data_IF_067717737550
#
_entry.id   IF_067717737550
#
_cell.length_a   1.000
_cell.length_b   1.000
_cell.length_c   1.000
_cell.angle_alpha   90.00
_cell.angle_beta   90.00
_cell.angle_gamma   90.00
#
_symmetry.space_group_name_H-M   'P 1'
#
loop_
_entity.id
_entity.type
_entity.pdbx_description
1 polymer ?
#
# COMPACT_ATOMS: atom_id res chain seq x y z
N UNK A 1 -2.67 25.95 25.75
CA UNK A 1 -1.61 25.19 25.50
C UNK A 1 -1.02 26.04 23.94
N UNK A 2 -0.17 26.88 23.87
CA UNK A 2 0.61 27.64 22.95
C UNK A 2 1.56 26.64 22.30
N UNK A 3 0.73 25.65 21.30
CA UNK A 3 1.24 25.03 20.66
C UNK A 3 3.17 25.28 20.48
N UNK A 4 3.85 23.60 19.89
CA UNK A 4 5.40 24.35 19.63
C UNK A 4 5.17 24.84 18.06
N UNK A 5 5.80 25.89 17.91
CA UNK A 5 6.32 26.54 16.74
C UNK A 5 6.76 25.14 15.28
N UNK A 6 5.86 25.14 14.56
CA UNK A 6 6.29 24.67 13.17
C UNK A 6 7.28 24.78 12.17
N UNK A 7 8.83 24.51 12.79
CA UNK A 7 9.90 24.67 12.14
C UNK A 7 9.72 24.23 10.95
N UNK A 8 9.20 22.83 10.47
CA UNK A 8 9.30 22.85 9.08
C UNK A 8 8.93 23.42 8.10
N UNK A 9 7.80 24.21 8.82
CA UNK A 9 6.89 24.88 7.63
C UNK A 9 7.65 26.08 7.12
N UNK A 10 8.68 26.59 8.12
CA UNK A 10 9.96 27.42 7.70
C UNK A 10 10.85 27.32 6.58
N UNK A 11 10.85 25.81 6.75
CA UNK A 11 11.72 25.26 5.44
C UNK A 11 11.52 26.22 4.14
N UNK A 12 13.27 26.21 3.41
CA UNK A 12 13.10 27.11 2.10
C UNK A 12 12.68 26.07 1.07
N UNK A 13 11.81 26.28 0.17
CA UNK A 13 11.21 25.41 -0.71
C UNK A 13 12.50 24.49 -1.56
N UNK A 14 13.43 24.93 -1.74
CA UNK A 14 14.58 23.57 -1.92
C UNK A 14 14.66 22.46 -1.39
N UNK A 15 14.55 22.66 0.50
CA UNK A 15 14.70 21.69 1.04
C UNK A 15 13.21 21.29 1.14
N UNK A 16 12.16 21.15 0.47
CA UNK A 16 11.08 20.54 0.81
C UNK A 16 10.67 20.15 -0.06
N UNK A 17 10.42 18.51 0.17
CA UNK A 17 9.61 17.81 -1.01
C UNK A 17 8.74 18.36 -1.29
N UNK A 18 8.03 17.97 -2.81
CA UNK A 18 6.87 18.17 -3.63
C UNK A 18 5.42 17.60 -2.52
N UNK A 19 4.66 18.90 -2.47
CA UNK A 19 3.38 17.97 -1.55
C UNK A 19 2.47 16.66 -2.47
N UNK A 20 2.48 15.72 -2.00
CA UNK A 20 1.90 14.45 -3.07
C UNK A 20 0.60 15.25 -3.14
N UNK A 21 -0.18 14.69 -4.30
CA UNK A 21 -1.67 15.21 -4.56
C UNK A 21 -2.51 13.74 -3.85
N UNK A 22 -3.59 14.44 -3.87
CA UNK A 22 -4.83 13.45 -3.42
C UNK A 22 -5.22 12.85 -4.90
N UNK A 23 -6.42 12.11 -4.85
CA UNK A 23 -7.02 10.74 -5.51
C UNK A 23 -8.12 11.22 -5.38
N UNK A 24 -8.70 12.63 -6.58
CA UNK A 24 -9.76 12.86 -6.03
C UNK A 24 -10.83 12.40 -6.15
N UNK A 25 -11.07 11.26 -6.81
CA UNK A 25 -12.25 10.24 -7.36
C UNK A 25 -12.26 9.35 -5.85
N UNK A 26 -11.53 9.26 -5.63
CA UNK A 26 -11.39 8.24 -4.37
C UNK A 26 -11.92 9.08 -2.71
N UNK A 27 -10.96 9.69 -2.64
CA UNK A 27 -11.06 10.74 -1.62
C UNK A 27 -10.02 10.01 -0.67
N UNK A 28 -8.58 9.28 -0.85
CA UNK A 28 -7.40 9.55 -0.34
C UNK A 28 -6.38 10.07 -1.07
N UNK A 29 -5.26 10.11 -0.50
CA UNK A 29 -3.64 10.49 -0.80
C UNK A 29 -3.14 9.63 -1.84
N UNK A 30 -2.36 10.06 -2.50
CA UNK A 30 -2.20 9.19 -3.91
C UNK A 30 -0.76 8.24 -3.28
N UNK A 31 -0.20 9.15 -1.83
CA UNK A 31 1.00 8.46 -1.22
C UNK A 31 -0.19 7.98 -0.07
N UNK A 32 0.18 6.84 0.11
CA UNK A 32 -0.79 5.61 1.31
C UNK A 32 -0.34 4.79 1.38
N UNK A 33 -0.52 3.80 2.31
CA UNK A 33 -0.17 2.89 2.85
C UNK A 33 -1.92 1.64 3.53
N UNK A 34 -2.10 1.33 2.81
CA UNK A 34 -3.61 0.69 2.94
C UNK A 34 -3.48 -1.15 3.33
N UNK A 35 -4.45 -1.37 3.77
CA UNK A 35 -5.23 -2.92 4.25
C UNK A 35 -5.85 -3.18 4.08
N UNK A 36 -6.19 -4.30 2.71
CA UNK A 36 -7.53 -4.72 2.20
C UNK A 36 -7.65 -6.18 3.22
N UNK A 37 -8.86 -6.49 3.73
CA UNK A 37 -9.08 -7.37 4.17
C UNK A 37 -10.05 -7.49 3.95
N UNK A 38 -10.23 -9.43 3.47
CA UNK A 38 -11.09 -10.38 3.35
C UNK A 38 -10.76 -11.72 2.82
N UNK A 39 -11.73 -12.41 3.11
CA UNK A 39 -11.32 -13.86 2.53
C UNK A 39 -10.73 -13.93 1.17
N UNK A 40 -10.66 -15.15 0.89
CA UNK A 40 -10.75 -15.59 -0.77
C UNK A 40 -12.37 -15.43 -1.63
N UNK A 41 -12.42 -14.45 -2.64
CA UNK A 41 -13.13 -14.38 -3.36
C UNK A 41 -14.31 -12.88 -2.62
N UNK A 42 -13.72 -12.56 -1.44
CA UNK A 42 -14.54 -11.30 -1.13
C UNK A 42 -14.18 -10.22 -1.92
N UNK A 43 -13.63 -10.06 -2.69
CA UNK A 43 -13.15 -8.96 -4.07
C UNK A 43 -12.05 -8.22 -3.60
N UNK A 44 -10.77 -8.89 -3.12
CA UNK A 44 -9.45 -7.90 -2.77
C UNK A 44 -9.03 -7.17 -3.52
N UNK A 45 -8.81 -7.93 -4.99
CA UNK A 45 -8.33 -8.21 -6.01
C UNK A 45 -9.42 -7.14 -6.90
N UNK A 46 -10.29 -6.95 -6.56
CA UNK A 46 -11.30 -6.23 -7.52
C UNK A 46 -11.68 -4.70 -7.01
N UNK A 47 -11.07 -4.73 -5.10
CA UNK A 47 -11.13 -3.52 -4.65
C UNK A 47 -9.80 -2.41 -5.42
N UNK A 48 -8.53 -3.31 -5.27
CA UNK A 48 -7.46 -3.03 -6.36
C UNK A 48 -7.32 -2.39 -7.74
N UNK A 49 -8.35 -3.34 -8.18
CA UNK A 49 -8.57 -2.38 -9.76
C UNK A 49 -9.71 -1.15 -9.76
N UNK A 50 -10.31 -1.13 -8.65
CA UNK A 50 -10.85 0.09 -8.87
C UNK A 50 -10.54 0.95 -8.37
N UNK A 51 -9.22 1.07 -7.25
CA UNK A 51 -8.39 1.85 -7.22
C UNK A 51 -7.58 2.21 -8.35
N UNK A 52 -7.04 1.73 -9.01
CA UNK A 52 -6.31 1.82 -10.62
C UNK A 52 -7.00 2.42 -11.51
N UNK A 53 -7.95 1.80 -11.60
CA UNK A 53 -8.88 2.20 -12.90
C UNK A 53 -9.07 4.33 -12.51
N UNK A 54 -9.34 4.40 -11.16
CA UNK A 54 -9.65 5.60 -10.46
C UNK A 54 -8.32 6.30 -10.16
N UNK A 55 -7.56 6.12 -10.37
CA UNK A 55 -6.00 6.92 -10.36
C UNK A 55 -5.64 7.13 -11.39
N UNK A 56 -5.68 7.55 -12.31
CA UNK A 56 -5.07 7.82 -14.02
C UNK A 56 -4.08 8.51 -13.51
N UNK A 57 -2.81 8.13 -14.41
CA UNK A 57 -1.65 9.10 -14.25
C UNK A 57 -1.29 9.25 -12.77
N UNK A 58 -1.76 8.95 -11.77
CA UNK A 58 -1.55 8.97 -10.44
C UNK A 58 -0.12 8.33 -10.17
N UNK A 59 0.02 7.32 -10.61
CA UNK A 59 1.35 6.14 -10.29
C UNK A 59 2.37 6.59 -11.13
N UNK A 60 3.71 6.34 -10.65
CA UNK A 60 4.56 6.22 -11.58
C UNK A 60 4.99 4.72 -12.24
N UNK A 61 4.77 3.87 -11.45
CA UNK A 61 5.13 2.48 -12.08
C UNK A 61 3.96 1.92 -10.55
N UNK A 62 3.93 0.23 -11.09
CA UNK A 62 3.20 -0.46 -10.36
C UNK A 62 4.48 -1.73 -10.10
N UNK A 63 4.13 -1.96 -9.12
CA UNK A 63 5.35 -3.98 -8.70
C UNK A 63 4.08 -4.58 -7.89
N UNK A 64 4.20 -5.55 -8.06
CA UNK A 64 2.95 -6.75 -7.39
C UNK A 64 3.70 -7.45 -7.41
N UNK A 65 3.57 -7.73 -6.38
CA UNK A 65 4.27 -8.52 -5.29
C UNK A 65 3.66 -9.93 -4.81
N UNK A 66 3.37 -11.07 -5.49
CA UNK A 66 2.46 -11.77 -4.87
C UNK A 66 2.91 -13.39 -5.35
N UNK A 67 2.51 -14.99 -4.31
CA UNK A 67 2.64 -15.76 -4.10
C UNK A 67 2.76 -16.35 -5.39
N UNK A 68 1.57 -16.22 -6.17
CA UNK A 68 1.09 -16.64 -7.15
C UNK A 68 0.65 -15.76 -8.48
N UNK A 69 1.71 -15.25 -9.09
CA UNK A 69 1.47 -14.17 -10.43
C UNK A 69 0.82 -14.61 -11.42
N UNK A 70 0.74 -16.08 -11.84
CA UNK A 70 -0.40 -16.45 -12.94
C UNK A 70 -1.80 -16.38 -13.14
N UNK A 71 -2.58 -15.21 -12.57
CA UNK A 71 -3.77 -15.02 -12.22
C UNK A 71 -4.47 -14.26 -13.72
N UNK A 72 -5.82 -14.43 -14.00
CA UNK A 72 -6.38 -13.49 -15.15
C UNK A 72 -6.33 -12.32 -14.93
N UNK A 73 -6.47 -11.86 -14.27
CA UNK A 73 -6.35 -10.46 -13.32
C UNK A 73 -4.82 -9.61 -13.53
N UNK A 74 -4.06 -10.63 -12.93
CA UNK A 74 -2.56 -10.02 -13.35
C UNK A 74 -2.12 -10.22 -14.65
N UNK A 75 -2.21 -10.91 -15.30
CA UNK A 75 -2.19 -11.14 -16.64
C UNK A 75 -2.76 -9.98 -17.88
N UNK A 76 -4.09 -9.67 -17.14
CA UNK A 76 -5.22 -8.65 -17.98
C UNK A 76 -4.21 -7.26 -17.21
N UNK A 77 -3.55 -6.71 -16.24
CA UNK A 77 -3.15 -6.07 -15.88
C UNK A 77 -1.57 -5.58 -16.96
N UNK A 78 -0.38 -6.76 -16.98
CA UNK A 78 0.53 -6.69 -17.43
C UNK A 78 0.02 -6.26 -19.34
N UNK A 79 -1.26 -6.79 -19.89
CA UNK A 79 -1.34 -6.50 -21.06
C UNK A 79 -1.55 -5.05 -21.31
N UNK A 80 -2.79 -4.60 -20.22
CA UNK A 80 -3.14 -2.82 -19.81
C UNK A 80 -1.85 -1.88 -20.14
N UNK A 81 -0.80 -2.62 -18.58
CA UNK A 81 -0.31 -1.59 -17.94
C UNK A 81 1.38 -2.05 -18.54
N UNK A 82 1.63 -2.56 -20.04
CA UNK A 82 3.06 -2.34 -20.78
C UNK A 82 3.87 -1.52 -20.26
N UNK A 83 5.23 -1.79 -19.70
CA UNK A 83 6.06 -1.40 -19.51
C UNK A 83 5.91 -0.35 -18.09
N UNK A 84 5.07 -0.28 -17.54
CA UNK A 84 4.70 1.05 -16.13
C UNK A 84 4.19 -0.45 -15.29
N UNK A 85 4.27 -1.91 -15.28
CA UNK A 85 3.48 -3.01 -14.44
C UNK A 85 4.82 -3.95 -14.41
N UNK A 86 5.68 -4.74 -13.31
CA UNK A 86 6.74 -5.59 -13.17
C UNK A 86 6.11 -6.25 -11.37
N UNK A 87 6.24 -7.86 -11.93
CA UNK A 87 6.11 -8.45 -10.78
C UNK A 87 7.07 -9.24 -10.54
N UNK A 88 7.39 -9.31 -8.84
CA UNK A 88 8.54 -9.44 -8.08
C UNK A 88 8.38 -11.17 -8.30
N UNK A 89 9.82 -11.76 -8.68
CA UNK A 89 10.37 -12.88 -8.04
C UNK A 89 10.31 -13.54 -6.86
N UNK A 90 9.14 -14.77 -6.75
CA UNK A 90 8.83 -15.05 -5.70
C UNK A 90 10.17 -15.45 -4.72
N UNK A 91 11.11 -16.12 -5.44
CA UNK A 91 12.55 -16.44 -5.10
C UNK A 91 13.60 -14.67 -4.90
N UNK A 92 13.12 -14.20 -5.04
CA UNK A 92 13.70 -12.84 -4.80
C UNK A 92 13.29 -11.61 -4.66
N UNK A 93 12.73 -11.69 -3.37
CA UNK A 93 11.62 -10.28 -3.13
C UNK A 93 12.38 -9.28 -2.94
N UNK A 94 11.87 -7.77 -3.61
CA UNK A 94 12.76 -6.58 -3.76
C UNK A 94 12.34 -5.83 -1.90
N UNK A 95 13.57 -5.73 -1.43
CA UNK A 95 13.37 -4.73 -0.14
C UNK A 95 12.91 -3.34 -0.52
N UNK A 96 12.35 -2.70 0.21
CA UNK A 96 11.73 -1.26 0.01
C UNK A 96 12.18 -0.22 -0.44
N UNK A 97 13.75 -0.30 0.04
CA UNK A 97 14.71 0.81 -1.03
C UNK A 97 15.23 0.20 -2.33
N UNK A 98 14.70 -1.37 -2.98
CA UNK A 98 15.33 -1.33 -4.04
C UNK A 98 13.97 -1.85 -4.72
N UNK A 99 12.68 -1.45 -4.49
CA UNK A 99 11.79 -1.59 -5.19
C UNK A 99 11.12 -0.70 -6.46
N UNK A 100 12.01 0.47 -6.51
CA UNK A 100 11.37 1.56 -6.71
C UNK A 100 12.06 1.44 -8.09
N UNK A 101 11.20 1.97 -9.38
CA UNK A 101 11.80 1.47 -10.98
C UNK A 101 11.90 2.68 -10.97
N UNK A 102 11.07 4.41 -10.84
CA UNK A 102 11.57 5.52 -11.07
C UNK A 102 12.52 6.34 -10.26
N UNK A 103 13.28 7.48 -10.48
CA UNK A 103 14.00 7.73 -10.38
C UNK A 103 13.40 9.04 -9.14
N UNK A 104 13.84 8.79 -7.85
CA UNK A 104 13.54 9.96 -6.58
C UNK A 104 13.18 11.13 -7.01
N UNK A 105 13.48 12.26 -8.24
CA UNK A 105 13.27 12.88 -8.92
C UNK A 105 11.65 13.32 -9.28
N UNK A 106 11.47 11.91 -9.91
CA UNK A 106 9.82 11.95 -9.83
C UNK A 106 8.86 12.20 -8.94
N UNK A 107 7.77 13.00 -9.34
CA UNK A 107 6.89 13.79 -8.88
C UNK A 107 5.94 13.15 -8.58
N UNK A 108 5.69 11.25 -9.16
CA UNK A 108 4.74 10.78 -8.75
C UNK A 108 5.32 9.43 -7.57
N UNK A 109 4.32 9.07 -6.71
CA UNK A 109 4.49 7.78 -6.34
C UNK A 109 4.38 6.46 -7.09
N UNK A 110 5.26 5.75 -6.79
CA UNK A 110 5.11 4.18 -7.08
C UNK A 110 4.45 3.16 -6.42
N UNK A 111 3.55 2.36 -6.80
CA UNK A 111 2.19 1.34 -6.53
C UNK A 111 3.31 0.36 -5.72
N UNK A 112 2.66 -0.20 -4.67
CA UNK A 112 3.40 -1.76 -4.28
C UNK A 112 2.24 -2.56 -4.00
N UNK A 113 1.49 -3.67 -4.92
CA UNK A 113 0.66 -4.26 -4.34
C UNK A 113 1.37 -5.65 -3.45
N UNK A 114 1.15 -6.26 -2.28
CA UNK A 114 1.64 -7.53 -1.93
C UNK A 114 0.06 -8.29 -1.85
N UNK A 115 0.00 -9.37 -1.91
CA UNK A 115 -1.22 -10.55 -2.23
C UNK A 115 -0.63 -11.95 -1.91
N UNK A 116 -1.41 -12.44 -1.08
CA UNK A 116 -1.37 -13.91 -0.95
C UNK A 116 0.09 -14.36 0.30
N UNK A 117 0.25 -13.16 1.01
CA UNK A 117 1.46 -13.74 2.43
C UNK A 117 0.61 -12.75 3.45
N UNK A 118 -0.60 -13.37 3.78
CA UNK A 118 -1.48 -12.93 4.97
C UNK A 118 -0.80 -14.10 5.82
N UNK A 119 -0.57 -15.34 5.59
CA UNK A 119 -0.13 -16.26 6.52
C UNK A 119 1.69 -16.58 6.45
N UNK A 120 2.17 -15.76 6.04
CA UNK A 120 3.94 -15.76 6.13
C UNK A 120 4.20 -14.61 6.98
N UNK A 121 4.38 -15.03 8.31
CA UNK A 121 4.56 -14.25 9.35
C UNK A 121 6.14 -13.46 9.40
N UNK A 122 7.23 -14.30 8.69
CA UNK A 122 8.63 -13.87 8.92
C UNK A 122 8.50 -13.11 7.71
N UNK A 123 7.88 -13.26 6.71
CA UNK A 123 8.09 -11.77 5.19
C UNK A 123 7.31 -11.11 5.92
N UNK A 124 6.21 -10.96 6.63
CA UNK A 124 5.66 -9.54 6.92
C UNK A 124 6.26 -9.29 8.22
N UNK A 125 6.60 -9.94 8.83
CA UNK A 125 7.65 -9.04 10.10
C UNK A 125 9.38 -8.55 9.58
N UNK A 126 9.76 -9.13 8.36
CA UNK A 126 10.87 -8.60 8.39
C UNK A 126 11.09 -7.72 6.76
N UNK A 127 10.23 -8.19 6.14
CA UNK A 127 10.11 -7.41 4.67
C UNK A 127 9.12 -6.36 4.50
N UNK A 128 7.89 -6.78 4.63
CA UNK A 128 6.62 -6.19 3.99
C UNK A 128 6.30 -5.11 5.63
N UNK A 129 6.84 -5.27 6.59
CA UNK A 129 6.52 -4.13 7.52
C UNK A 129 7.33 -3.10 7.54
N UNK A 130 8.33 -2.89 6.85
CA UNK A 130 9.39 -1.92 6.03
C UNK A 130 8.79 -1.16 5.13
N UNK A 131 7.88 -1.73 4.32
CA UNK A 131 6.90 -0.84 3.35
C UNK A 131 6.27 0.05 3.83
N UNK A 132 5.72 -0.75 5.17
CA UNK A 132 4.65 0.18 5.66
C UNK A 132 5.50 1.48 7.03
N UNK A 133 6.67 0.84 7.18
CA UNK A 133 7.57 2.48 8.18
C UNK A 133 8.03 2.90 7.30
N UNK A 134 8.72 2.87 6.19
CA UNK A 134 9.63 3.87 5.64
C UNK A 134 9.34 3.82 4.30
N UNK A 135 8.10 3.23 3.39
CA UNK A 135 7.86 3.15 2.18
C UNK A 135 7.78 4.84 1.77
N UNK A 136 6.61 5.65 2.50
CA UNK A 136 7.03 6.87 2.46
C UNK A 136 8.28 8.16 1.93
N UNK A 137 9.10 7.39 2.82
CA UNK A 137 10.67 7.97 2.37
C UNK A 137 11.37 7.85 0.46
N UNK A 138 11.07 6.50 0.34
CA UNK A 138 10.89 6.40 -0.97
C UNK A 138 9.84 6.91 -2.01
N UNK A 139 8.97 7.24 -1.95
CA UNK A 139 7.24 7.75 -2.24
C UNK A 139 6.55 6.54 -2.95
N UNK A 140 6.90 5.32 -2.18
CA UNK A 140 5.76 4.22 -2.22
C UNK A 140 4.43 4.33 -1.55
N UNK A 141 3.70 3.96 -2.18
CA UNK A 141 2.29 3.57 -1.82
C UNK A 141 2.25 1.90 -1.53
N UNK A 142 1.62 1.52 -0.86
CA UNK A 142 1.37 0.13 -0.52
C UNK A 142 0.00 -0.21 0.17
N UNK A 143 -0.18 -1.40 -0.87
CA UNK A 143 -1.26 -2.52 -0.38
C UNK A 143 -0.86 -3.65 0.04
N UNK A 144 -1.66 -3.90 1.09
CA UNK A 144 -1.22 -5.03 1.64
C UNK A 144 -2.96 -6.51 1.44
N UNK A 145 -2.82 -7.02 0.54
CA UNK A 145 -4.02 -7.57 0.70
C UNK A 145 -4.04 -9.19 1.58
N UNK A 146 -5.02 -9.04 2.82
CA UNK A 146 -4.96 -10.22 3.96
C UNK A 146 -6.08 -10.36 4.05
N UNK A 147 -6.17 -11.73 4.67
CA UNK A 147 -7.52 -12.60 5.09
C UNK A 147 -8.15 -11.72 6.38
N UNK A 148 -6.80 -11.46 7.02
CA UNK A 148 -7.41 -11.59 8.66
C UNK A 148 -6.56 -10.40 9.14
N UNK A 149 -7.56 -8.98 9.93
CA UNK A 149 -6.95 -8.41 10.74
C UNK A 149 -5.76 -8.98 11.52
N UNK A 150 -6.18 -10.03 12.67
CA UNK A 150 -5.79 -10.80 13.75
C UNK A 150 -4.12 -11.43 12.78
N UNK A 151 -4.27 -11.88 11.84
CA UNK A 151 -3.13 -12.54 11.20
C UNK A 151 -2.26 -11.36 10.59
N UNK A 152 -2.39 -10.29 10.46
CA UNK A 152 -1.88 -9.28 10.08
C UNK A 152 -0.52 -8.68 10.96
N UNK A 153 0.56 -8.72 10.78
CA UNK A 153 1.44 -8.07 10.97
C UNK A 153 1.62 -6.77 12.33
N UNK A 154 2.30 -6.76 13.51
CA UNK A 154 1.29 -5.28 13.70
C UNK A 154 2.38 -4.19 13.21
N UNK A 155 2.97 -4.11 12.86
CA UNK A 155 4.07 -3.10 12.15
C UNK A 155 3.51 -2.49 10.84
N UNK A 156 2.80 -3.77 10.45
CA UNK A 156 1.94 -3.28 9.19
C UNK A 156 0.50 -2.64 9.60
N UNK A 157 0.18 -3.07 10.26
CA UNK A 157 -1.33 -2.55 11.03
C UNK A 157 -1.16 -1.07 11.35
N UNK A 158 -0.40 -0.79 12.71
CA UNK A 158 -0.07 0.40 13.15
C UNK A 158 0.40 1.48 12.18
N UNK A 159 0.86 1.33 11.28
CA UNK A 159 1.68 1.89 10.40
C UNK A 159 0.80 2.25 8.97
N UNK A 160 -0.53 1.64 9.32
CA UNK A 160 -1.70 1.46 7.66
C UNK A 160 -2.32 3.06 7.87
N UNK A 161 -2.43 3.98 7.34
CA UNK A 161 -3.67 4.95 6.84
C UNK A 161 -4.80 4.82 6.65
N UNK A 162 -5.04 3.35 5.60
CA UNK A 162 -6.61 3.31 5.47
C UNK A 162 -6.54 1.26 5.51
N UNK A 163 -7.89 1.25 6.21
CA UNK A 163 -7.97 -0.09 6.24
C UNK A 163 -9.55 -0.37 5.55
N UNK A 164 -9.72 -1.34 4.68
CA UNK A 164 -10.76 -1.16 3.63
C UNK A 164 -11.45 -2.97 4.41
N UNK A 165 -12.54 -2.58 4.24
CA UNK A 165 -12.95 -4.24 5.01
C UNK A 165 -14.48 -4.11 4.26
N UNK A 166 -13.60 -5.63 3.16
CA UNK A 166 -14.86 -6.55 2.13
C UNK A 166 -15.76 -7.16 3.24
N UNK A 167 -15.33 -7.69 3.73
CA UNK A 167 -16.23 -8.91 4.11
C UNK A 167 -15.29 -8.96 5.40
N UNK A 168 -15.57 -9.02 6.79
CA UNK A 168 -15.24 -9.44 8.07
C UNK A 168 -16.03 -10.98 8.31
N UNK A 169 -14.85 -11.91 8.14
CA UNK A 169 -15.88 -12.83 8.75
C UNK A 169 -15.52 -13.37 10.17
N UNK A 170 -15.28 -12.90 11.41
CA UNK A 170 -14.98 -13.02 12.25
C UNK A 170 -15.18 -11.32 12.87
N UNK A 171 -16.15 -11.67 14.33
CA UNK A 171 -16.29 -10.41 14.93
C UNK A 171 -15.32 -9.86 15.72
N UNK A 172 -14.26 -10.76 15.57
CA UNK A 172 -12.99 -10.33 16.91
C UNK A 172 -12.04 -9.74 15.88
N UNK A 173 -12.18 -9.81 14.53
CA UNK A 173 -11.51 -8.78 13.53
C UNK A 173 -12.35 -7.52 13.42
N UNK A 174 -13.77 -7.47 13.26
CA UNK A 174 -14.14 -6.08 13.47
C UNK A 174 -13.97 -5.94 14.69
N UNK A 175 -14.36 -6.18 16.17
CA UNK A 175 -13.47 -5.48 17.52
C UNK A 175 -12.66 -5.10 17.63
N UNK A 176 -10.98 -5.75 17.01
CA UNK A 176 -9.81 -5.21 17.26
C UNK A 176 -9.75 -3.95 15.94
N UNK A 177 -10.09 -4.28 15.23
CA UNK A 177 -10.53 -2.91 13.96
C UNK A 177 -10.42 -1.50 14.74
N UNK A 178 -11.83 -1.72 15.42
CA UNK A 178 -12.45 -0.61 16.31
C UNK A 178 -11.55 0.17 16.85
N UNK A 179 -10.89 -1.45 18.44
CA UNK A 179 -9.73 -0.90 19.72
C UNK A 179 -8.84 -0.72 18.72
N UNK A 180 -8.37 -0.54 17.54
CA UNK A 180 -7.02 0.25 17.18
C UNK A 180 -7.33 1.36 16.05
N UNK A 181 -7.95 1.51 15.32
CA UNK A 181 -8.15 2.45 14.82
C UNK A 181 -9.30 3.63 15.88
N UNK A 182 -8.91 4.79 15.81
CA UNK A 182 -9.54 5.74 16.79
C UNK A 182 -10.84 6.16 15.57
N UNK A 183 -11.68 5.45 15.54
CA UNK A 183 -12.85 5.56 14.37
C UNK A 183 -14.01 6.67 15.38
N UNK A 184 -13.67 7.81 15.22
CA UNK A 184 -14.60 9.25 16.06
C UNK A 184 -15.69 9.45 14.76
#
# INVERSE_FOLDING_TARGET
MSGIPGFGASLPKTFKSPSMKDIPDLNIKSLFRMIVLGPSFSGKNNLCMFILKHSPHVFAYLTIIARNPHQELYEYLCDKLDGFITFADPDSLPSVDQVRQTPMSSDKPELVIIDDYSNDKLLQKNLFSHYYTRGRHFKISTIFLSHSYFATDKMIILNAEYVAILKANSKRDLVMVVKDFNIR
#
